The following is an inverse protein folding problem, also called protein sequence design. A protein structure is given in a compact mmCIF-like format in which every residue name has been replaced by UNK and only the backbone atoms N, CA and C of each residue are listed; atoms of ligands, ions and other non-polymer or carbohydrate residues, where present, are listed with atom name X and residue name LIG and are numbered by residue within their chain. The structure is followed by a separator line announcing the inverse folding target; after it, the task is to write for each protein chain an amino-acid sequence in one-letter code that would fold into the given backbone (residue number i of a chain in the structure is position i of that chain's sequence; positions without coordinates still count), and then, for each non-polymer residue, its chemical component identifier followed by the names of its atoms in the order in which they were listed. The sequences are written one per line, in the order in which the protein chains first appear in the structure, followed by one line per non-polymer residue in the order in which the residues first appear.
data_IF_823939933846
#
_entry.id   IF_823939933846
#
_cell.length_a   1.000
_cell.length_b   1.000
_cell.length_c   1.000
_cell.angle_alpha   90.00
_cell.angle_beta   90.00
_cell.angle_gamma   90.00
#
_symmetry.space_group_name_H-M   'P 1'
#
loop_
_entity.id
_entity.type
_entity.pdbx_description
1 polymer ?
#
# COMPACT_ATOMS: atom_id res chain seq x y z
N UNK A 1 -28.04 -1.47 -12.66
CA UNK A 1 -27.69 -2.39 -13.43
C UNK A 1 -26.93 -3.33 -12.49
N UNK A 2 -27.28 -4.48 -12.08
CA UNK A 2 -26.74 -5.59 -10.99
C UNK A 2 -25.89 -6.52 -11.69
N UNK A 3 -24.77 -6.73 -11.14
CA UNK A 3 -23.74 -8.12 -11.43
C UNK A 3 -23.66 -8.63 -10.53
N UNK A 4 -24.23 -10.13 -10.49
CA UNK A 4 -24.41 -11.10 -9.57
C UNK A 4 -22.89 -11.73 -9.22
N UNK A 5 -22.61 -12.54 -8.24
CA UNK A 5 -21.73 -13.02 -7.38
C UNK A 5 -21.25 -14.28 -8.62
N UNK A 6 -22.41 -15.12 -8.79
CA UNK A 6 -21.85 -15.99 -10.16
C UNK A 6 -21.81 -15.30 -11.32
N UNK A 7 -21.79 -14.35 -11.72
CA UNK A 7 -21.01 -13.65 -13.25
C UNK A 7 -19.83 -14.21 -13.41
N UNK A 8 -19.65 -14.97 -14.42
CA UNK A 8 -18.37 -15.23 -15.05
C UNK A 8 -18.02 -14.06 -16.07
N UNK A 9 -16.95 -13.25 -15.59
CA UNK A 9 -16.11 -12.06 -16.77
C UNK A 9 -15.44 -12.75 -17.10
N UNK A 10 -15.10 -12.38 -18.73
CA UNK A 10 -14.01 -12.63 -19.58
C UNK A 10 -12.78 -11.79 -19.09
N UNK A 11 -11.45 -12.28 -18.14
CA UNK A 11 -10.46 -11.64 -18.21
C UNK A 11 -9.44 -11.68 -19.27
N UNK A 12 -9.71 -12.10 -20.12
CA UNK A 12 -8.64 -12.39 -21.40
C UNK A 12 -7.44 -13.94 -21.08
N UNK A 13 -7.37 -14.59 -21.92
CA UNK A 13 -6.43 -15.53 -21.88
C UNK A 13 -5.18 -16.27 -20.57
N UNK A 14 -5.58 -17.38 -19.85
CA UNK A 14 -4.66 -17.14 -18.94
C UNK A 14 -4.45 -16.26 -17.59
N UNK A 15 -5.58 -15.32 -17.85
CA UNK A 15 -5.72 -14.59 -16.15
C UNK A 15 -5.23 -15.46 -15.11
N UNK A 16 -6.72 -16.06 -14.85
CA UNK A 16 -6.90 -16.80 -13.83
C UNK A 16 -5.83 -17.92 -13.17
N UNK A 17 -4.81 -18.35 -14.11
CA UNK A 17 -4.22 -18.79 -14.28
C UNK A 17 -2.87 -17.89 -13.10
N UNK A 18 -2.61 -17.39 -14.23
CA UNK A 18 -1.09 -16.35 -13.76
C UNK A 18 -1.74 -15.73 -12.19
N UNK A 19 -2.80 -15.75 -11.63
CA UNK A 19 -3.39 -15.05 -10.58
C UNK A 19 -3.00 -16.06 -9.63
N UNK A 20 -3.32 -16.75 -9.84
CA UNK A 20 -3.62 -18.14 -8.75
C UNK A 20 -2.30 -18.56 -8.54
N UNK A 21 -1.69 -18.29 -9.70
CA UNK A 21 -0.08 -18.98 -9.48
C UNK A 21 1.23 -18.22 -8.71
N UNK A 22 0.31 -16.72 -8.08
CA UNK A 22 0.98 -15.77 -7.50
C UNK A 22 0.93 -16.67 -5.69
N UNK A 23 -0.32 -17.13 -5.35
CA UNK A 23 -0.41 -17.44 -4.30
C UNK A 23 0.15 -18.98 -3.45
N UNK A 24 0.40 -18.72 -2.21
CA UNK A 24 0.81 -20.20 -1.63
C UNK A 24 -0.14 -21.11 -2.13
N UNK A 25 0.31 -22.50 -1.91
CA UNK A 25 -0.75 -23.91 -2.20
C UNK A 25 -1.78 -23.60 -1.07
N UNK A 26 -1.36 -23.67 0.40
CA UNK A 26 -1.94 -23.47 1.51
C UNK A 26 -3.10 -22.32 1.06
N UNK A 27 -3.01 -21.12 0.74
CA UNK A 27 -3.91 -20.02 0.67
C UNK A 27 -5.16 -20.84 -0.88
N UNK A 28 -4.53 -21.20 -1.80
CA UNK A 28 -5.44 -21.99 -2.85
C UNK A 28 -6.01 -22.76 -2.42
N UNK A 29 -5.33 -23.57 -1.63
CA UNK A 29 -6.88 -24.79 -0.32
C UNK A 29 -7.29 -24.13 -0.44
N UNK A 30 -7.64 -23.24 0.69
CA UNK A 30 -8.78 -22.77 1.54
C UNK A 30 -9.68 -22.00 0.72
N UNK A 31 -9.09 -21.30 -0.11
CA UNK A 31 -9.81 -20.43 -1.20
C UNK A 31 -10.84 -21.77 -2.02
N UNK A 32 -10.20 -22.78 -2.57
CA UNK A 32 -11.10 -23.70 -3.32
C UNK A 32 -12.03 -24.27 -2.30
N UNK A 33 -11.71 -24.82 -0.51
CA UNK A 33 -12.85 -25.11 -0.27
C UNK A 33 -13.64 -24.35 0.04
N UNK A 34 -13.94 -22.97 0.35
CA UNK A 34 -14.65 -21.82 0.33
C UNK A 34 -15.57 -21.85 -0.96
N UNK A 35 -15.00 -21.95 -1.71
CA UNK A 35 -15.73 -21.41 -3.47
C UNK A 35 -16.36 -23.28 -3.56
N UNK A 36 -16.05 -24.25 -3.31
CA UNK A 36 -17.27 -25.19 -3.00
C UNK A 36 -18.28 -24.90 -2.16
N UNK A 37 -18.15 -24.72 -0.82
CA UNK A 37 -19.33 -24.69 -0.11
C UNK A 37 -20.09 -23.31 -0.81
N UNK A 38 -19.51 -22.43 -1.39
CA UNK A 38 -20.92 -21.60 -1.60
C UNK A 38 -21.72 -21.60 -3.06
N UNK A 39 -20.68 -21.88 -3.85
CA UNK A 39 -20.97 -22.11 -5.41
C UNK A 39 -21.43 -23.93 -6.00
N UNK A 40 -20.80 -24.87 -5.11
CA UNK A 40 -20.67 -26.04 -5.56
C UNK A 40 -19.68 -26.56 -6.86
N UNK A 41 -20.45 -26.99 -7.74
CA UNK A 41 -19.45 -27.69 -8.81
C UNK A 41 -20.08 -27.28 -10.38
N UNK A 42 -19.71 -26.99 -11.29
CA UNK A 42 -20.49 -26.74 -12.43
C UNK A 42 -20.80 -28.33 -13.02
N UNK A 43 -19.96 -29.33 -12.40
CA UNK A 43 -20.22 -30.84 -13.45
C UNK A 43 -21.04 -31.13 -12.01
N UNK A 44 -22.17 -32.10 -12.02
CA UNK A 44 -22.81 -32.34 -11.32
C UNK A 44 -22.80 -33.67 -11.06
N UNK A 45 -21.16 -34.54 -11.29
CA UNK A 45 -20.53 -35.34 -10.95
C UNK A 45 -19.78 -35.23 -9.94
N UNK A 46 -19.06 -33.83 -9.77
CA UNK A 46 -18.20 -33.71 -9.02
C UNK A 46 -18.61 -33.76 -7.59
N UNK A 47 -18.35 -34.00 -6.43
CA UNK A 47 -18.73 -33.73 -4.83
C UNK A 47 -17.96 -32.86 -3.81
N UNK A 48 -18.09 -32.32 -3.02
CA UNK A 48 -16.86 -31.85 -2.17
C UNK A 48 -15.78 -33.13 -1.79
N UNK A 49 -16.03 -33.80 -1.31
CA UNK A 49 -15.17 -35.26 -0.77
C UNK A 49 -14.27 -35.53 -1.97
N UNK A 50 -14.86 -35.36 -3.36
CA UNK A 50 -13.75 -35.50 -4.47
C UNK A 50 -12.63 -34.34 -4.21
N UNK A 51 -13.26 -33.43 -4.16
CA UNK A 51 -12.29 -31.98 -3.93
C UNK A 51 -11.25 -32.14 -2.86
N UNK A 52 -12.11 -32.94 -1.95
CA UNK A 52 -11.02 -32.40 -0.08
C UNK A 52 -9.54 -33.95 -0.59
N UNK A 53 -10.01 -34.62 -1.25
CA UNK A 53 -9.14 -35.83 -1.63
C UNK A 53 -7.83 -35.56 -2.58
N UNK A 54 -8.16 -34.38 -3.54
CA UNK A 54 -7.90 -34.14 -4.81
C UNK A 54 -6.83 -33.41 -3.79
N UNK A 55 -7.19 -32.39 -2.79
CA UNK A 55 -6.46 -31.02 -2.37
C UNK A 55 -5.14 -31.87 -1.44
N UNK A 56 -5.63 -33.01 -0.13
CA UNK A 56 -5.32 -33.84 -0.02
C UNK A 56 -4.36 -34.25 -0.56
N UNK A 57 -3.94 -34.85 -1.71
CA UNK A 57 -3.03 -35.35 -2.51
C UNK A 57 -1.84 -34.32 -2.68
N UNK A 58 -2.34 -33.12 -3.31
CA UNK A 58 -1.71 -32.10 -3.66
C UNK A 58 -0.77 -31.58 -2.83
N UNK A 59 -1.50 -31.42 -1.23
CA UNK A 59 -0.07 -31.01 -0.32
C UNK A 59 0.69 -32.39 0.13
N UNK A 60 -0.38 -33.63 0.18
CA UNK A 60 0.71 -34.37 0.78
C UNK A 60 1.91 -34.69 -0.19
N UNK A 61 1.60 -34.64 -1.82
CA UNK A 61 2.37 -34.94 -2.66
C UNK A 61 3.38 -33.91 -3.35
N UNK A 62 3.65 -32.85 -2.58
CA UNK A 62 4.34 -31.57 -2.64
C UNK A 62 4.12 -31.23 -4.25
N UNK A 63 2.70 -31.44 -5.05
CA UNK A 63 2.74 -30.82 -6.21
C UNK A 63 3.30 -29.58 -6.67
N UNK A 64 3.61 -29.51 -7.81
CA UNK A 64 4.32 -27.95 -8.13
C UNK A 64 3.10 -27.18 -8.44
N UNK A 65 2.91 -25.91 -8.18
CA UNK A 65 1.91 -24.63 -8.08
C UNK A 65 1.04 -24.91 -9.45
N UNK A 66 1.94 -24.68 -10.57
CA UNK A 66 1.50 -24.81 -11.58
C UNK A 66 0.36 -25.67 -12.30
N UNK A 67 1.15 -27.39 -11.74
CA UNK A 67 0.26 -28.24 -11.87
C UNK A 67 -0.97 -28.07 -11.23
N UNK A 68 -1.02 -27.85 -9.74
CA UNK A 68 -2.15 -27.36 -9.25
C UNK A 68 -3.32 -26.77 -9.64
N UNK A 69 -2.82 -25.26 -9.96
CA UNK A 69 -3.18 -24.73 -10.55
C UNK A 69 -4.19 -25.03 -12.06
N UNK A 70 -3.63 -25.48 -12.81
CA UNK A 70 -3.92 -26.04 -14.01
C UNK A 70 -5.02 -27.51 -13.69
N UNK A 71 -5.03 -28.23 -13.34
CA UNK A 71 -5.99 -29.12 -12.48
C UNK A 71 -6.92 -28.33 -12.44
N UNK A 72 -6.98 -27.54 -10.92
CA UNK A 72 -7.85 -27.20 -10.23
C UNK A 72 -9.33 -26.39 -11.02
N UNK A 73 -8.50 -25.55 -11.83
CA UNK A 73 -9.49 -24.92 -12.81
C UNK A 73 -9.90 -25.61 -13.98
N UNK A 74 -9.37 -26.76 -14.44
CA UNK A 74 -9.54 -27.69 -15.56
C UNK A 74 -10.77 -28.40 -15.20
N UNK A 75 -10.52 -28.86 -13.60
CA UNK A 75 -11.71 -30.26 -13.11
C UNK A 75 -12.79 -29.53 -12.64
N UNK A 76 -12.58 -28.03 -11.57
CA UNK A 76 -13.84 -28.05 -10.99
C UNK A 76 -14.58 -26.40 -11.30
N UNK A 77 -13.42 -25.59 -12.09
CA UNK A 77 -13.81 -24.40 -12.72
C UNK A 77 -13.67 -24.14 -14.59
N UNK A 78 -14.23 -25.06 -15.29
CA UNK A 78 -13.78 -25.06 -16.81
C UNK A 78 -13.76 -23.44 -17.59
N UNK A 79 -15.19 -23.54 -16.77
CA UNK A 79 -15.88 -21.94 -17.40
C UNK A 79 -14.71 -21.06 -17.11
N UNK A 80 -14.07 -20.84 -16.26
CA UNK A 80 -13.67 -20.12 -15.21
C UNK A 80 -13.78 -19.46 -14.07
N UNK A 81 -13.03 -18.30 -13.28
CA UNK A 81 -13.72 -17.94 -11.88
C UNK A 81 -14.91 -16.92 -12.33
N UNK A 82 -15.27 -16.81 -11.03
CA UNK A 82 -16.59 -16.30 -10.81
C UNK A 82 -16.71 -14.62 -10.60
N UNK A 83 -16.75 -13.87 -10.37
CA UNK A 83 -16.51 -11.92 -10.25
C UNK A 83 -16.31 -12.39 -8.42
N UNK A 84 -17.09 -13.25 -7.71
CA UNK A 84 -16.89 -13.53 -6.08
C UNK A 84 -14.85 -13.71 -5.61
N UNK A 85 -15.13 -15.08 -6.55
CA UNK A 85 -13.42 -15.92 -6.47
C UNK A 85 -12.46 -15.14 -7.21
N UNK A 86 -12.78 -14.39 -8.30
CA UNK A 86 -12.05 -13.58 -8.49
C UNK A 86 -11.30 -12.19 -7.44
N UNK A 87 -12.51 -11.71 -7.20
CA UNK A 87 -12.49 -11.12 -6.29
C UNK A 87 -11.58 -11.34 -4.46
N UNK A 88 -11.71 -12.51 -4.20
CA UNK A 88 -11.46 -13.67 -3.08
C UNK A 88 -9.78 -13.72 -3.44
N UNK A 89 -9.51 -13.54 -5.04
CA UNK A 89 -8.15 -13.82 -5.26
C UNK A 89 -7.40 -12.67 -5.23
N UNK A 90 -7.98 -11.96 -5.59
CA UNK A 90 -7.19 -10.74 -5.77
C UNK A 90 -6.87 -9.78 -4.49
N UNK A 91 -8.00 -10.20 -3.36
CA UNK A 91 -7.42 -9.61 -2.04
C UNK A 91 -6.76 -10.40 -1.46
N UNK A 92 -6.55 -11.54 -1.69
CA UNK A 92 -5.66 -12.46 -1.48
C UNK A 92 -3.74 -12.21 -1.93
N UNK A 93 -3.78 -11.59 -2.93
CA UNK A 93 -3.08 -11.17 -3.56
C UNK A 93 -2.12 -9.88 -3.05
N UNK A 94 -3.53 -8.53 -2.34
CA UNK A 94 -3.59 -7.72 -1.95
C UNK A 94 -2.60 -7.73 -0.70
N UNK A 95 -3.31 -9.10 0.17
CA UNK A 95 -2.73 -8.96 1.44
C UNK A 95 -1.43 -9.63 1.42
N UNK A 96 -1.10 -10.80 0.79
CA UNK A 96 0.24 -11.56 0.73
C UNK A 96 1.53 -10.76 -0.35
N UNK A 97 0.96 -10.52 -1.29
CA UNK A 97 1.97 -9.60 -2.24
C UNK A 97 2.00 -8.36 -2.48
N UNK A 98 3.09 -7.46 -1.54
CA UNK A 98 2.65 -5.77 -1.09
C UNK A 98 3.01 -5.59 -2.92
N UNK A 99 3.67 -5.90 -3.98
CA UNK A 99 4.17 -5.53 -4.79
C UNK A 99 3.39 -5.23 -6.10
N UNK A 100 2.34 -5.50 -6.20
CA UNK A 100 1.42 -5.49 -7.35
C UNK A 100 0.54 -4.52 -7.53
N UNK A 101 0.47 -3.59 -6.75
CA UNK A 101 -0.98 -2.34 -6.55
C UNK A 101 0.65 -1.30 -6.04
N UNK A 102 0.03 0.05 -6.33
CA UNK A 102 0.53 1.11 -6.23
C UNK A 102 -0.64 1.76 -5.04
N UNK A 103 -0.14 2.03 -3.96
CA UNK A 103 -1.43 3.37 -2.88
C UNK A 103 -0.86 4.41 -2.67
N UNK A 104 -2.14 5.24 -2.67
CA UNK A 104 -1.54 6.62 -2.39
C UNK A 104 -2.82 6.35 -1.22
N UNK A 105 -2.62 7.46 -0.43
CA UNK A 105 -3.51 8.37 0.95
C UNK A 105 -4.19 9.35 0.27
N UNK A 106 -5.19 9.88 0.86
CA UNK A 106 -6.17 10.92 0.94
C UNK A 106 -6.70 11.38 2.27
N UNK A 107 -6.29 12.90 2.73
CA UNK A 107 -7.12 13.43 4.10
C UNK A 107 -8.25 14.05 3.82
N UNK A 108 -9.07 13.47 4.70
CA UNK A 108 -10.79 13.65 4.91
C UNK A 108 -10.99 15.34 5.30
N UNK A 109 -11.29 16.33 5.20
CA UNK A 109 -11.59 17.58 5.84
C UNK A 109 -13.01 18.03 5.10
N UNK A 110 -13.56 18.68 6.64
CA UNK A 110 -14.78 19.20 6.42
C UNK A 110 -14.98 20.56 6.38
N UNK A 111 -14.01 21.31 6.38
CA UNK A 111 -13.67 22.59 5.85
C UNK A 111 -12.22 22.56 5.81
N UNK A 112 -11.93 23.91 5.51
CA UNK A 112 -10.68 24.10 4.68
C UNK A 112 -9.52 23.61 5.71
N UNK A 113 -9.79 23.63 7.07
CA UNK A 113 -8.58 23.34 7.65
C UNK A 113 -8.65 21.98 9.01
N UNK A 114 -9.90 22.54 8.83
CA UNK A 114 -10.38 21.06 10.26
C UNK A 114 -10.81 20.04 9.34
N UNK A 115 -9.50 18.43 9.64
CA UNK A 115 -9.82 17.57 9.43
C UNK A 115 -10.98 16.51 10.43
N UNK A 116 -11.66 15.73 9.82
CA UNK A 116 -12.75 14.83 10.07
C UNK A 116 -12.35 13.40 9.66
N UNK A 117 -13.02 12.75 10.45
CA UNK A 117 -13.36 11.49 10.58
C UNK A 117 -14.79 11.06 9.84
N UNK A 118 -15.44 10.40 8.99
CA UNK A 118 -16.31 9.99 8.51
C UNK A 118 -16.56 8.89 9.55
N UNK A 119 -18.10 9.06 10.45
CA UNK A 119 -18.84 7.78 10.40
C UNK A 119 -18.99 7.00 10.02
N UNK A 120 -18.42 5.98 9.02
CA UNK A 120 -18.26 4.84 7.75
C UNK A 120 -19.34 3.62 8.44
N UNK A 121 -20.80 3.75 8.51
CA UNK A 121 -21.68 2.92 8.27
C UNK A 121 -21.32 2.09 6.97
N UNK A 122 -21.05 0.75 6.87
CA UNK A 122 -20.39 -0.05 6.53
C UNK A 122 -21.49 -0.46 5.17
N UNK A 123 -22.26 -0.82 6.07
CA UNK A 123 -23.55 -1.55 4.76
C UNK A 123 -24.08 0.16 3.98
N UNK A 124 -24.61 1.08 4.47
CA UNK A 124 -24.68 2.25 3.76
C UNK A 124 -23.76 2.71 3.56
N UNK A 125 -22.36 2.65 3.36
CA UNK A 125 -21.65 3.07 2.30
C UNK A 125 -21.63 2.56 1.01
N UNK A 126 -21.39 0.70 1.31
CA UNK A 126 -21.55 -0.18 0.40
C UNK A 126 -23.34 0.39 -0.78
N UNK A 127 -23.95 0.34 -0.10
CA UNK A 127 -24.83 0.82 -0.97
C UNK A 127 -25.23 1.60 -1.66
N UNK A 128 -24.88 3.05 -0.77
CA UNK A 128 -24.78 4.58 -1.38
C UNK A 128 -23.72 4.60 -2.98
N UNK A 129 -22.27 3.94 -2.20
CA UNK A 129 -21.00 4.16 -3.76
C UNK A 129 -21.70 2.87 -4.49
N UNK A 130 -22.50 2.04 -4.40
CA UNK A 130 -23.30 0.74 -5.66
C UNK A 130 -24.18 1.66 -6.33
N UNK A 131 -25.11 2.15 -5.53
CA UNK A 131 -25.93 2.74 -6.28
C UNK A 131 -25.41 4.43 -7.19
N UNK A 132 -24.20 4.40 -7.12
CA UNK A 132 -23.83 5.92 -7.81
C UNK A 132 -23.13 5.16 -8.81
N UNK A 133 -22.38 4.14 -8.69
CA UNK A 133 -21.51 3.60 -9.72
C UNK A 133 -22.64 2.76 -10.77
N UNK A 134 -23.68 1.62 -10.72
CA UNK A 134 -24.39 1.12 -11.15
C UNK A 134 -25.33 1.60 -12.42
N UNK A 135 -25.38 3.41 -11.80
CA UNK A 135 -26.20 4.41 -12.62
C UNK A 135 -25.68 4.63 -14.66
N UNK A 136 -24.15 3.93 -14.32
CA UNK A 136 -23.13 4.38 -15.09
C UNK A 136 -22.23 2.97 -15.94
N UNK A 137 -21.90 2.06 -14.71
CA UNK A 137 -21.34 0.69 -15.17
C UNK A 137 -21.71 -0.51 -14.59
N UNK A 138 -21.55 -1.72 -15.21
CA UNK A 138 -21.84 -2.99 -14.34
C UNK A 138 -21.02 -2.95 -12.93
N UNK A 139 -21.34 -3.10 -12.17
CA UNK A 139 -20.07 -2.93 -11.14
C UNK A 139 -20.50 -3.98 -9.80
N UNK A 140 -18.97 -4.21 -9.16
CA UNK A 140 -19.12 -5.30 -8.64
C UNK A 140 -17.82 -4.66 -7.38
N UNK A 141 -18.55 -4.90 -6.00
CA UNK A 141 -18.14 -4.28 -4.93
C UNK A 141 -17.66 -5.58 -4.18
N UNK A 142 -16.65 -5.71 -3.59
CA UNK A 142 -16.09 -7.04 -2.33
C UNK A 142 -15.49 -6.45 -1.48
N UNK A 143 -15.67 -6.60 -0.60
CA UNK A 143 -15.57 -5.85 0.90
C UNK A 143 -14.48 -7.52 1.75
N UNK A 144 -13.62 -7.00 2.32
CA UNK A 144 -13.03 -7.55 3.61
C UNK A 144 -12.24 -7.11 4.13
N UNK A 145 -11.77 -7.86 5.17
CA UNK A 145 -10.85 -7.19 6.24
C UNK A 145 -9.27 -7.67 6.14
N UNK A 146 -8.50 -6.41 6.31
CA UNK A 146 -6.89 -6.95 6.25
C UNK A 146 -6.53 -8.13 7.14
N UNK A 147 -5.73 -9.17 7.42
CA UNK A 147 -5.27 -10.09 7.87
C UNK A 147 -4.54 -9.98 9.39
N UNK A 148 -3.89 -8.73 9.18
CA UNK A 148 -2.88 -7.95 9.75
C UNK A 148 -3.01 -6.87 10.17
N UNK A 149 -3.80 -5.94 9.32
CA UNK A 149 -3.65 -4.16 9.47
C UNK A 149 -4.89 -4.12 10.14
N UNK A 150 -5.29 -3.12 11.04
CA UNK A 150 -6.91 -2.56 11.46
C UNK A 150 -7.65 -2.01 10.09
N UNK A 151 -7.82 -2.59 9.27
CA UNK A 151 -8.09 -1.87 7.22
C UNK A 151 -8.97 -2.50 7.16
N UNK A 152 -10.33 -1.99 6.89
CA UNK A 152 -11.77 -2.26 5.83
C UNK A 152 -11.14 -2.10 4.58
N UNK A 153 -10.98 -3.23 3.69
CA UNK A 153 -10.79 -2.27 2.39
C UNK A 153 -11.85 -2.99 1.07
N UNK A 154 -12.51 -2.03 0.02
CA UNK A 154 -13.23 -2.61 -0.59
C UNK A 154 -12.85 -2.38 -2.22
N UNK A 155 -12.92 -3.81 -2.58
CA UNK A 155 -12.18 -3.79 -3.79
C UNK A 155 -13.42 -3.44 -4.68
N UNK A 156 -13.40 -2.34 -6.01
CA UNK A 156 -14.45 -1.93 -6.62
C UNK A 156 -13.86 -2.50 -8.20
N UNK A 157 -14.89 -3.12 -8.50
CA UNK A 157 -14.12 -3.62 -9.97
C UNK A 157 -15.20 -2.91 -11.18
N UNK A 158 -15.27 -2.25 -11.76
CA UNK A 158 -16.28 -1.72 -13.26
C UNK A 158 -16.07 -2.66 -14.08
N UNK A 159 -17.32 -3.14 -14.87
CA UNK A 159 -17.42 -3.50 -16.38
C UNK A 159 -18.19 -2.82 -17.52
N UNK A 160 -17.53 -3.47 -18.71
CA UNK A 160 -18.31 -2.14 -19.57
C UNK A 160 -18.10 -3.42 -20.48
N UNK A 161 -19.51 -2.90 -21.53
CA UNK A 161 -19.51 -3.64 -22.77
C UNK A 161 -19.17 -3.23 -24.10
N UNK A 162 -18.12 -4.19 -24.34
CA UNK A 162 -17.43 -4.54 -26.21
C UNK A 162 -18.28 -3.33 -26.47
N UNK A 163 -17.13 -2.24 -27.15
CA UNK A 163 -17.93 -1.41 -28.12
C UNK A 163 -18.01 -2.55 -29.56
N UNK A 164 -19.01 -2.40 -30.23
CA UNK A 164 -19.71 -3.47 -31.02
C UNK A 164 -18.92 -2.73 -32.47
N UNK A 165 -17.18 -3.33 -32.13
CA UNK A 165 -16.62 -3.13 -33.66
C UNK A 165 -17.24 -3.71 -34.56
N UNK A 166 -17.61 -3.11 -35.74
CA UNK A 166 -18.34 -3.91 -37.08
C UNK A 166 -17.43 -4.95 -38.04
N UNK A 167 -17.39 -6.37 -37.62
CA UNK A 167 -16.87 -7.53 -37.94
C UNK A 167 -16.78 -8.37 -36.76
N UNK A 168 -17.41 -9.15 -36.93
CA UNK A 168 -17.06 -10.63 -36.53
C UNK A 168 -16.45 -11.19 -34.85
N UNK A 169 -17.27 -11.79 -34.20
CA UNK A 169 -17.07 -12.80 -33.32
C UNK A 169 -18.34 -13.15 -32.56
N UNK A 170 -19.19 -14.26 -32.49
CA UNK A 170 -20.19 -14.65 -31.23
C UNK A 170 -20.15 -15.06 -29.97
N UNK A 171 -18.79 -13.94 -29.50
CA UNK A 171 -18.35 -13.72 -28.08
C UNK A 171 -18.85 -12.50 -27.65
N UNK A 172 -19.37 -11.79 -28.35
CA UNK A 172 -19.84 -10.22 -28.12
C UNK A 172 -20.69 -9.86 -27.18
N UNK A 173 -20.80 -10.67 -26.62
CA UNK A 173 -22.01 -10.67 -24.79
C UNK A 173 -21.37 -10.49 -23.92
N UNK A 174 -20.02 -10.58 -23.51
CA UNK A 174 -19.13 -11.00 -22.44
C UNK A 174 -18.89 -9.63 -22.47
N UNK A 175 -18.62 -9.04 -20.56
CA UNK A 175 -18.57 -7.72 -20.50
C UNK A 175 -16.48 -7.71 -20.34
N UNK A 176 -16.62 -6.99 -20.50
CA UNK A 176 -14.79 -6.52 -20.60
C UNK A 176 -14.72 -5.90 -18.83
N UNK A 177 -13.77 -6.50 -17.99
CA UNK A 177 -13.46 -5.90 -17.01
C UNK A 177 -12.34 -4.72 -17.09
N UNK A 178 -12.47 -3.91 -16.41
CA UNK A 178 -12.14 -2.70 -16.24
C UNK A 178 -10.89 -3.24 -15.09
N UNK A 179 -9.61 -2.08 -15.00
CA UNK A 179 -8.86 -2.13 -13.68
C UNK A 179 -9.44 -2.13 -12.73
N UNK A 180 -8.98 -2.96 -11.56
CA UNK A 180 -9.80 -3.01 -10.62
C UNK A 180 -9.21 -1.63 -9.38
N UNK A 181 -10.22 -1.08 -8.94
CA UNK A 181 -10.24 -0.18 -7.83
C UNK A 181 -9.78 -0.49 -6.68
N UNK A 182 -9.22 -0.36 -5.24
CA UNK A 182 -8.81 -0.34 -4.05
C UNK A 182 -9.49 0.53 -3.30
N UNK A 183 -9.99 0.78 -2.36
CA UNK A 183 -10.73 1.91 -1.37
C UNK A 183 -9.98 1.04 0.28
N UNK A 184 -9.40 1.54 1.40
CA UNK A 184 -9.17 0.93 2.50
C UNK A 184 -9.52 2.36 3.40
N UNK A 185 -10.07 1.69 4.28
CA UNK A 185 -10.68 2.45 5.53
C UNK A 185 -9.81 1.91 6.64
N UNK A 186 -9.48 2.79 8.01
CA UNK A 186 -8.52 2.23 9.34
C UNK A 186 -10.00 2.03 10.43
N UNK A 187 -10.17 0.95 10.67
CA UNK A 187 -11.51 0.93 11.40
C UNK A 187 -11.57 1.08 12.66
N UNK A 188 -9.93 2.17 12.78
CA UNK A 188 -10.25 2.49 14.50
C UNK A 188 -10.51 3.96 13.70
N UNK A 189 -11.67 4.78 14.26
CA UNK A 189 -12.59 5.74 13.37
C UNK A 189 -11.93 7.36 13.71
N UNK A 190 -10.80 7.27 14.25
CA UNK A 190 -10.51 8.90 14.54
C UNK A 190 -9.53 8.98 13.81
N UNK A 191 -8.99 8.32 12.66
CA UNK A 191 -7.93 8.78 11.73
C UNK A 191 -8.86 9.35 10.26
N UNK A 192 -8.26 10.53 9.10
CA UNK A 192 -9.16 10.78 8.62
C UNK A 192 -8.72 10.61 7.07
N UNK A 193 -8.19 9.51 7.38
CA UNK A 193 -7.16 9.23 6.13
C UNK A 193 -7.77 8.00 5.33
N UNK A 194 -8.26 8.18 4.22
CA UNK A 194 -8.24 7.10 3.20
C UNK A 194 -7.15 6.32 2.56
N UNK A 195 -6.64 4.98 2.26
CA UNK A 195 -5.93 4.60 1.69
C UNK A 195 -6.67 4.48 0.16
N UNK A 196 -5.99 4.25 -1.13
CA UNK A 196 -6.46 3.98 -2.52
C UNK A 196 -5.57 3.38 -3.47
N UNK A 197 -6.36 2.75 -4.06
CA UNK A 197 -5.30 2.82 -5.33
C UNK A 197 -4.37 3.90 -6.30
N UNK A 198 -3.30 3.99 -6.36
CA UNK A 198 -2.38 4.94 -7.33
C UNK A 198 -2.51 4.82 -8.72
N UNK A 199 -3.96 4.98 -8.87
CA UNK A 199 -4.68 5.56 -10.63
C UNK A 199 -5.25 6.82 -10.87
N UNK A 200 -5.25 7.45 -12.31
CA UNK A 200 -5.24 8.29 -12.13
C UNK A 200 -6.13 8.26 -13.44
N UNK A 201 -6.66 7.33 -14.19
CA UNK A 201 -7.71 7.45 -15.01
C UNK A 201 -8.75 7.95 -14.86
N UNK A 202 -9.70 8.26 -15.62
CA UNK A 202 -10.98 8.33 -15.40
C UNK A 202 -12.42 7.56 -14.45
N UNK A 203 -11.89 6.35 -14.73
CA UNK A 203 -12.33 5.12 -13.76
C UNK A 203 -12.28 5.74 -12.39
N UNK A 204 -11.11 6.13 -11.80
CA UNK A 204 -10.56 6.08 -10.81
C UNK A 204 -11.46 7.38 -10.15
N UNK A 205 -10.96 8.22 -10.77
CA UNK A 205 -11.67 9.43 -10.15
C UNK A 205 -13.24 9.17 -10.41
N UNK A 206 -13.61 8.67 -11.48
CA UNK A 206 -15.79 8.14 -11.40
C UNK A 206 -15.89 7.60 -9.89
N UNK A 207 -15.01 6.61 -9.46
CA UNK A 207 -15.12 6.04 -8.34
C UNK A 207 -14.41 7.23 -6.68
N UNK A 208 -13.32 8.00 -7.30
CA UNK A 208 -13.08 8.88 -5.93
C UNK A 208 -14.64 9.59 -5.82
N UNK A 209 -15.14 10.16 -6.83
CA UNK A 209 -16.18 10.99 -6.76
C UNK A 209 -17.53 10.16 -5.88
N UNK A 210 -17.53 8.58 -6.24
CA UNK A 210 -18.57 7.85 -5.70
C UNK A 210 -18.22 7.80 -4.25
N UNK A 211 -17.16 7.33 -4.12
CA UNK A 211 -16.25 7.75 -2.71
C UNK A 211 -16.78 8.66 -1.58
N UNK A 212 -16.38 9.83 -2.32
CA UNK A 212 -16.44 11.13 -1.16
C UNK A 212 -18.51 11.34 -1.33
N UNK A 213 -18.85 11.00 -2.53
CA UNK A 213 -20.23 10.87 -2.01
C UNK A 213 -21.04 9.99 -0.49
N UNK A 214 -20.31 8.76 -1.31
CA UNK A 214 -20.92 7.92 0.03
C UNK A 214 -20.53 8.21 2.17
N UNK A 215 -19.48 8.66 1.68
CA UNK A 215 -19.07 9.66 3.22
C UNK A 215 -19.32 11.11 3.59
N UNK A 216 -20.46 11.53 2.29
CA UNK A 216 -20.68 12.49 2.83
C UNK A 216 -22.61 12.77 3.18
N UNK A 217 -22.77 11.55 3.46
CA UNK A 217 -23.97 11.81 3.59
C UNK A 217 -24.53 12.56 4.71
N UNK A 218 -23.96 13.27 6.14
CA UNK A 218 -24.20 13.87 6.80
C UNK A 218 -24.05 15.49 7.04
N UNK A 219 -22.65 15.23 6.62
CA UNK A 219 -21.79 16.56 6.11
C UNK A 219 -21.01 16.47 5.10
N UNK A 220 -20.49 17.75 4.25
CA UNK A 220 -20.14 18.21 2.98
C UNK A 220 -17.89 17.47 3.35
N UNK A 221 -17.95 16.84 2.64
CA UNK A 221 -16.60 16.51 3.18
C UNK A 221 -15.35 16.61 1.88
N UNK A 222 -14.61 17.20 2.29
CA UNK A 222 -13.44 17.38 1.23
C UNK A 222 -12.40 16.17 1.03
N UNK A 223 -11.94 15.40 0.20
CA UNK A 223 -10.60 14.39 -0.19
C UNK A 223 -9.88 16.08 -0.85
N UNK A 224 -8.35 15.34 -0.02
CA UNK A 224 -7.39 15.91 0.01
C UNK A 224 -5.89 15.07 -0.64
N UNK A 225 -5.55 15.10 -1.47
CA UNK A 225 -4.48 14.17 -2.02
C UNK A 225 -3.30 14.30 -0.95
N UNK A 226 -2.61 13.60 -0.30
CA UNK A 226 -1.59 13.81 0.29
C UNK A 226 -0.08 13.29 -0.73
N UNK A 227 0.76 14.65 -0.13
CA UNK A 227 1.72 14.55 -0.96
C UNK A 227 2.90 13.61 -0.36
N UNK A 228 2.13 12.45 -0.64
CA UNK A 228 3.10 11.21 -0.69
C UNK A 228 3.14 10.44 -2.04
N UNK A 229 4.65 10.25 -2.33
CA UNK A 229 5.14 9.28 -3.39
C UNK A 229 4.04 8.02 -2.95
N UNK A 230 3.65 7.22 -4.01
CA UNK A 230 2.67 5.97 -4.20
C UNK A 230 3.73 5.00 -3.71
N UNK A 231 3.54 4.03 -3.02
CA UNK A 231 3.63 3.06 -1.87
C UNK A 231 3.36 1.93 -2.45
N UNK A 232 4.60 0.84 -2.75
CA UNK A 232 3.97 -0.59 -2.96
C UNK A 232 3.03 -1.57 -2.57
N UNK A 233 3.88 -1.12 -1.16
CA UNK A 233 2.99 -1.84 0.09
C UNK A 233 1.61 -1.04 0.57
N UNK A 234 0.54 -1.46 0.82
CA UNK A 234 -0.06 -1.31 1.91
C UNK A 234 0.11 -1.17 3.49
N UNK A 235 0.49 -1.94 3.80
CA UNK A 235 1.23 -2.30 5.11
C UNK A 235 2.67 -1.03 5.30
N UNK A 236 3.27 -0.60 4.09
CA UNK A 236 4.14 0.32 4.22
C UNK A 236 3.73 1.41 4.45
N UNK A 237 2.34 1.69 3.33
CA UNK A 237 1.74 2.82 2.96
C UNK A 237 0.74 3.18 5.11
N UNK A 238 0.49 2.02 5.30
CA UNK A 238 -0.15 2.30 7.02
C UNK A 238 0.85 2.70 7.92
N UNK A 239 1.96 2.39 7.82
CA UNK A 239 3.03 2.68 8.56
C UNK A 239 3.39 4.34 8.65
N UNK A 240 3.19 4.51 7.37
CA UNK A 240 3.25 6.28 7.38
C UNK A 240 2.35 6.79 7.14
N UNK A 241 1.14 6.49 6.98
CA UNK A 241 -0.21 7.45 7.20
C UNK A 241 -1.06 6.98 8.32
N UNK A 242 -0.89 5.83 8.91
CA UNK A 242 -1.61 5.18 9.49
C UNK A 242 -2.01 5.68 11.19
N UNK A 243 -2.28 5.57 12.20
CA UNK A 243 -2.50 5.81 13.18
C UNK A 243 -1.01 4.83 13.83
N UNK A 244 0.20 5.03 13.49
CA UNK A 244 1.00 4.08 13.86
C UNK A 244 2.42 5.56 14.63
N UNK A 245 2.98 4.97 15.48
CA UNK A 245 3.82 5.74 15.94
C UNK A 245 5.30 6.28 14.84
N UNK A 246 5.22 5.64 13.86
CA UNK A 246 5.80 5.98 12.80
C UNK A 246 5.73 7.11 11.88
N UNK A 247 4.19 7.04 11.75
CA UNK A 247 4.04 8.23 10.86
C UNK A 247 5.28 9.56 10.47
N UNK A 248 5.46 10.20 11.97
CA UNK A 248 6.32 11.40 12.33
C UNK A 248 7.75 10.37 12.75
N UNK A 249 8.03 9.56 12.89
CA UNK A 249 9.16 9.27 13.54
C UNK A 249 10.01 8.06 13.00
N UNK A 250 10.37 8.48 11.70
CA UNK A 250 11.11 7.56 10.24
C UNK A 250 12.90 7.85 10.46
N UNK A 251 13.68 7.11 9.78
CA UNK A 251 14.29 6.99 9.83
C UNK A 251 15.45 7.35 11.22
N UNK A 252 16.40 8.05 11.23
CA UNK A 252 17.34 7.97 12.82
C UNK A 252 16.17 8.05 13.99
N UNK A 253 14.86 8.44 14.07
CA UNK A 253 14.07 8.66 15.35
C UNK A 253 13.31 7.41 15.40
N UNK A 254 13.22 6.12 14.29
CA UNK A 254 12.64 4.75 14.59
C UNK A 254 12.79 4.35 16.08
N UNK A 255 13.53 4.27 16.83
CA UNK A 255 13.95 3.45 18.05
C UNK A 255 12.72 4.26 18.85
N UNK A 256 12.55 5.78 18.94
CA UNK A 256 11.40 6.40 19.89
C UNK A 256 10.04 6.01 19.30
N UNK A 257 9.56 5.73 18.49
CA UNK A 257 8.30 4.95 17.59
C UNK A 257 8.35 3.59 18.14
N UNK A 258 9.10 2.49 18.29
CA UNK A 258 9.11 1.53 18.96
C UNK A 258 9.27 1.52 20.67
N UNK A 259 9.85 2.36 21.06
CA UNK A 259 10.38 2.69 22.39
C UNK A 259 11.67 1.39 22.87
N UNK A 260 12.30 1.50 21.77
CA UNK A 260 13.58 0.87 22.16
C UNK A 260 14.62 1.87 22.96
N UNK A 261 14.28 3.16 23.09
CA UNK A 261 15.37 3.85 23.49
C UNK A 261 15.58 3.73 24.94
N UNK A 262 14.60 3.58 25.80
CA UNK A 262 14.08 3.82 27.72
C UNK A 262 13.39 2.69 28.13
N UNK A 263 13.84 2.64 29.24
CA UNK A 263 12.93 1.35 30.02
C UNK A 263 11.52 2.07 30.85
N UNK A 264 10.46 1.42 31.35
CA UNK A 264 10.24 1.48 31.83
C UNK A 264 10.15 2.43 33.39
N UNK A 265 9.52 3.11 34.12
CA UNK A 265 10.28 3.81 35.08
C UNK A 265 10.21 2.32 36.58
N UNK A 266 9.77 0.85 36.41
CA UNK A 266 9.26 0.49 37.22
C UNK A 266 9.97 -1.00 36.64
N UNK A 267 10.99 -0.93 35.17
CA UNK A 267 12.03 -1.73 34.82
C UNK A 267 12.87 -1.92 35.18
N UNK A 268 14.06 -3.29 35.08
CA UNK A 268 15.13 -3.63 35.85
C UNK A 268 16.33 -2.38 35.39
N UNK A 269 16.44 -2.17 36.05
CA UNK A 269 17.91 -0.97 36.20
C UNK A 269 18.99 -0.94 36.40
N UNK A 270 19.34 -2.51 36.42
CA UNK A 270 20.94 -3.21 35.91
C UNK A 270 20.85 -3.05 34.18
N UNK A 271 20.22 -3.02 34.19
CA UNK A 271 20.05 -2.98 32.11
C UNK A 271 20.19 -2.08 31.60
N UNK A 272 19.72 -0.88 32.53
CA UNK A 272 19.89 0.54 32.09
C UNK A 272 21.13 1.11 31.10
N UNK A 273 20.73 1.44 29.91
CA UNK A 273 21.69 2.15 28.99
C UNK A 273 23.05 3.27 29.78
N UNK A 274 22.06 3.85 30.97
CA UNK A 274 23.17 4.73 31.91
C UNK A 274 23.97 4.17 32.80
N UNK A 275 23.82 2.74 33.64
CA UNK A 275 24.43 1.89 33.97
C UNK A 275 25.48 1.43 33.23
N UNK A 276 24.94 0.65 32.58
CA UNK A 276 25.93 -0.65 31.33
C UNK A 276 26.82 0.24 30.73
N UNK A 277 26.40 1.50 30.47
CA UNK A 277 26.98 2.34 29.04
C UNK A 277 26.93 2.08 28.02
N UNK A 278 26.99 2.90 26.79
CA UNK A 278 27.05 2.29 25.44
C UNK A 278 28.60 2.58 24.82
N UNK A 279 29.26 1.78 24.63
CA UNK A 279 30.88 1.80 24.03
C UNK A 279 30.12 2.56 22.15
N UNK A 280 31.02 3.39 22.03
CA UNK A 280 30.69 4.20 20.80
C UNK A 280 32.49 3.88 20.27
N UNK A 281 32.47 3.25 19.29
CA UNK A 281 34.14 2.54 18.76
C UNK A 281 33.53 4.40 17.43
N UNK A 282 34.66 5.31 17.66
CA UNK A 282 34.37 6.45 16.72
C UNK A 282 35.01 6.12 15.07
N UNK A 283 35.70 4.78 15.08
CA UNK A 283 36.53 4.47 14.28
C UNK A 283 35.05 3.24 13.44
N UNK A 284 34.66 2.45 13.89
CA UNK A 284 33.46 1.75 13.51
C UNK A 284 32.30 2.68 12.04
N UNK A 285 32.41 3.00 11.49
CA UNK A 285 31.41 3.79 10.51
C UNK A 285 30.27 3.37 9.67
N UNK A 286 30.34 1.74 9.96
CA UNK A 286 28.86 0.96 9.59
C UNK A 286 27.81 0.87 10.85
N UNK A 287 28.67 1.01 12.13
CA UNK A 287 27.62 1.19 13.56
C UNK A 287 27.18 3.02 13.56
N UNK A 288 28.50 3.98 12.69
CA UNK A 288 27.61 5.08 12.87
C UNK A 288 26.43 5.36 11.52
N UNK A 289 26.70 4.91 10.69
CA UNK A 289 26.22 5.21 9.46
C UNK A 289 24.40 4.03 10.23
N UNK A 290 24.84 3.00 10.58
CA UNK A 290 23.54 2.19 10.72
C UNK A 290 22.65 3.17 11.97
N UNK A 291 23.12 4.04 12.95
CA UNK A 291 22.87 4.75 14.21
C UNK A 291 22.12 6.23 12.93
N UNK A 292 22.32 6.88 11.82
CA UNK A 292 22.19 7.85 11.23
C UNK A 292 21.28 7.21 10.80
N UNK A 293 20.96 5.92 9.63
CA UNK A 293 19.81 5.88 8.73
C UNK A 293 18.70 4.99 9.78
N UNK A 294 19.11 4.70 10.44
CA UNK A 294 17.86 3.64 11.05
C UNK A 294 17.82 3.85 12.75
N UNK A 295 18.55 4.36 13.19
CA UNK A 295 18.71 5.29 14.80
C UNK A 295 19.05 3.68 15.79
N UNK A 296 19.26 2.55 15.25
CA UNK A 296 19.93 1.38 16.29
C UNK A 296 20.79 1.00 15.76
N UNK A 297 21.57 -0.06 16.16
CA UNK A 297 22.46 -0.71 15.67
C UNK A 297 22.26 -2.05 15.36
N UNK A 298 20.95 -2.29 15.79
CA UNK A 298 20.34 -3.83 16.42
C UNK A 298 19.76 -4.48 15.23
N UNK A 299 20.20 -3.95 13.60
CA UNK A 299 19.20 -4.10 12.88
C UNK A 299 20.33 -5.09 12.04
N UNK A 300 19.36 -6.48 11.54
CA UNK A 300 19.11 -7.48 10.99
C UNK A 300 20.95 -7.85 10.80
N UNK A 301 21.44 -8.31 10.94
CA UNK A 301 22.68 -9.05 10.48
C UNK A 301 22.72 -10.29 9.28
N UNK A 302 22.88 -9.97 7.94
CA UNK A 302 22.60 -10.70 6.83
C UNK A 302 22.40 -9.97 5.66
N UNK A 303 21.64 -10.23 4.60
CA UNK A 303 21.08 -10.04 3.45
C UNK A 303 20.53 -8.66 3.18
N UNK A 304 19.84 -8.12 3.77
CA UNK A 304 18.94 -7.03 4.45
C UNK A 304 19.21 -6.00 5.34
N UNK A 305 20.58 -6.22 5.11
CA UNK A 305 21.39 -5.07 6.28
C UNK A 305 20.66 -3.29 5.96
N UNK A 306 20.38 -3.26 4.56
CA UNK A 306 20.54 -1.56 4.43
C UNK A 306 19.24 -1.58 4.18
N UNK A 307 18.03 -2.52 3.74
CA UNK A 307 16.93 -2.51 3.69
C UNK A 307 16.19 -1.56 4.75
N UNK A 308 15.60 -0.19 4.28
CA UNK A 308 14.79 0.79 5.34
C UNK A 308 13.20 -0.24 5.57
N UNK A 309 12.86 0.63 7.39
CA UNK A 309 11.66 0.24 7.23
C UNK A 309 10.27 0.60 6.43
N UNK A 310 10.61 1.68 5.54
CA UNK A 310 9.49 1.73 4.52
C UNK A 310 10.46 1.99 3.14
N UNK A 311 10.31 1.22 2.21
CA UNK A 311 11.02 1.58 0.79
C UNK A 311 10.66 2.71 -0.32
N UNK A 312 11.34 3.81 -0.14
CA UNK A 312 11.05 4.98 -1.09
C UNK A 312 11.86 4.94 -2.32
N UNK A 313 11.04 5.04 -3.16
CA UNK A 313 11.39 4.54 -4.81
C UNK A 313 11.76 6.47 -5.35
N UNK A 314 11.39 7.64 -4.66
CA UNK A 314 11.58 8.50 -5.29
C UNK A 314 11.36 9.82 -4.07
N UNK A 315 12.33 10.32 -4.35
CA UNK A 315 12.57 11.73 -3.20
C UNK A 315 12.92 12.75 -4.20
N UNK A 316 12.63 13.96 -3.79
CA UNK A 316 12.80 15.22 -4.11
C UNK A 316 12.81 16.34 -3.18
N UNK A 317 14.30 17.20 -2.79
CA UNK A 317 14.69 18.31 -1.90
C UNK A 317 14.81 19.29 -2.51
N UNK A 318 14.54 20.23 -2.03
CA UNK A 318 14.84 21.97 -2.82
C UNK A 318 15.35 22.38 -1.48
N UNK A 319 17.14 22.46 -1.89
CA UNK A 319 17.64 23.41 -0.81
C UNK A 319 17.96 24.69 -1.50
N UNK A 320 17.51 25.59 -0.15
CA UNK A 320 17.44 27.37 -0.42
C UNK A 320 18.14 27.90 0.63
N UNK A 321 19.49 28.00 0.41
CA UNK A 321 20.38 28.89 1.18
C UNK A 321 20.86 30.32 1.05
N UNK A 322 21.13 30.92 2.19
CA UNK A 322 21.42 32.44 1.86
C UNK A 322 22.58 32.31 2.09
N UNK A 323 23.43 33.01 0.67
CA UNK A 323 25.00 33.21 0.88
C UNK A 323 25.49 34.84 1.20
N UNK A 324 25.59 34.96 2.38
CA UNK A 324 26.41 36.23 2.85
C UNK A 324 27.67 36.58 2.20
N UNK A 325 28.08 36.85 0.89
CA UNK A 325 29.17 37.37 0.28
C UNK A 325 29.34 38.47 1.42
N UNK A 326 30.92 38.55 1.63
CA UNK A 326 31.57 39.83 2.28
C UNK A 326 31.27 41.06 1.94
N UNK A 327 31.41 40.81 0.05
CA UNK A 327 31.42 42.09 -0.70
C UNK A 327 30.45 42.27 -1.49
N UNK A 328 29.22 41.88 -1.01
CA UNK A 328 27.84 42.08 -1.38
C UNK A 328 26.91 42.73 -0.62
N UNK A 329 26.21 43.74 -0.99
CA UNK A 329 25.12 44.52 0.02
C UNK A 329 24.30 43.84 -0.09
N UNK A 330 23.70 42.88 -0.96
CA UNK A 330 22.24 41.88 -1.04
C UNK A 330 22.78 40.43 -0.70
N UNK A 331 22.25 39.30 0.07
CA UNK A 331 22.33 37.85 0.39
C UNK A 331 21.85 37.55 -1.26
N UNK A 332 23.03 36.69 -1.86
CA UNK A 332 22.53 35.89 -2.84
C UNK A 332 21.75 34.76 -2.47
N UNK A 333 20.48 34.41 -2.65
CA UNK A 333 19.98 33.05 -2.74
C UNK A 333 20.59 31.93 -3.28
N UNK A 334 20.78 30.99 -3.20
CA UNK A 334 21.66 29.81 -3.77
C UNK A 334 20.54 28.68 -3.46
N UNK A 335 19.97 28.08 -4.56
CA UNK A 335 18.94 26.91 -4.55
C UNK A 335 19.53 25.77 -5.30
N UNK A 336 19.28 24.66 -4.55
CA UNK A 336 20.06 23.49 -5.29
C UNK A 336 18.79 22.24 -4.56
N UNK A 337 18.36 21.67 -6.17
CA UNK A 337 17.41 20.79 -6.27
C UNK A 337 18.16 19.38 -6.42
N UNK A 338 17.47 18.46 -5.17
CA UNK A 338 18.14 17.06 -5.27
C UNK A 338 17.17 15.95 -5.85
N UNK A 339 17.56 15.10 -6.62
CA UNK A 339 16.16 14.17 -6.87
C UNK A 339 16.50 12.86 -7.54
N UNK A 340 16.26 12.04 -5.96
CA UNK A 340 16.41 10.80 -5.85
C UNK A 340 15.22 9.54 -6.69
N UNK A 341 16.42 8.80 -7.14
CA UNK A 341 15.78 7.46 -7.56
C UNK A 341 15.73 6.29 -7.34
N UNK A 342 15.15 4.91 -6.97
CA UNK A 342 15.97 4.10 -6.88
C UNK A 342 14.59 3.07 -6.39
N UNK A 343 15.03 1.74 -6.03
CA UNK A 343 14.35 0.53 -5.39
C UNK A 343 13.70 1.42 -3.76
N UNK A 344 15.08 1.82 -3.40
CA UNK A 344 15.24 2.35 -1.74
C UNK A 344 16.32 3.40 -1.98
N UNK A 345 15.67 4.20 -1.61
CA UNK A 345 16.72 5.40 -1.66
C UNK A 345 17.49 5.52 -0.38
N UNK A 346 17.08 5.29 0.74
CA UNK A 346 17.77 5.55 1.80
C UNK A 346 18.63 4.40 2.30
N UNK A 347 18.43 3.41 1.66
CA UNK A 347 18.80 1.91 2.06
C UNK A 347 20.50 2.24 0.94
N UNK A 348 20.04 2.94 -0.26
CA UNK A 348 21.05 3.03 -1.25
C UNK A 348 22.38 4.13 -0.64
N UNK A 349 21.48 5.27 -0.18
CA UNK A 349 22.37 6.28 0.79
C UNK A 349 23.59 5.74 2.20
N UNK A 350 22.62 4.77 2.55
CA UNK A 350 23.11 4.07 3.78
C UNK A 350 24.44 3.41 3.32
N UNK A 351 24.40 2.35 1.96
CA UNK A 351 25.52 1.54 1.39
C UNK A 351 26.86 2.74 0.65
N UNK A 352 26.03 3.93 0.65
CA UNK A 352 27.27 4.91 0.01
C UNK A 352 27.58 5.43 1.10
N UNK A 353 27.82 5.87 1.97
CA UNK A 353 28.29 5.92 3.51
C UNK A 353 29.18 4.54 3.88
N UNK A 354 28.71 3.92 4.28
CA UNK A 354 29.59 2.24 4.73
C UNK A 354 30.73 2.45 3.67
N UNK A 355 30.55 2.28 2.77
CA UNK A 355 31.69 2.65 0.87
C UNK A 355 33.17 3.67 1.43
N UNK A 356 32.46 4.65 2.30
CA UNK A 356 33.29 5.83 2.82
C UNK A 356 33.32 6.95 1.31
N UNK A 357 32.01 7.02 0.43
CA UNK A 357 31.83 7.41 -0.75
C UNK A 357 31.16 8.96 -0.47
N UNK A 358 30.06 9.09 0.72
CA UNK A 358 29.77 9.88 1.18
C UNK A 358 30.24 10.26 2.75
N UNK A 359 30.27 11.25 3.37
CA UNK A 359 30.71 11.31 4.68
C UNK A 359 29.54 11.68 5.49
N UNK A 360 29.77 10.76 6.55
CA UNK A 360 28.34 10.58 7.08
C UNK A 360 27.81 11.45 8.31
N UNK A 361 29.33 12.28 8.86
CA UNK A 361 29.29 13.27 9.52
C UNK A 361 28.09 14.53 9.15
N UNK A 362 28.63 14.49 8.03
CA UNK A 362 27.55 15.80 6.81
C UNK A 362 26.65 15.97 6.32
N UNK A 363 26.49 14.55 6.58
CA UNK A 363 24.39 13.66 5.99
C UNK A 363 23.92 14.82 6.53
N UNK A 364 22.52 15.21 6.22
CA UNK A 364 21.43 16.01 7.50
C UNK A 364 20.72 15.06 7.66
N UNK A 365 19.54 15.28 8.42
CA UNK A 365 18.47 14.73 8.76
C UNK A 365 17.55 14.72 7.75
N UNK A 366 17.25 15.88 7.20
CA UNK A 366 16.26 15.04 5.52
C UNK A 366 16.84 14.22 5.00
N UNK A 367 18.29 14.00 4.58
CA UNK A 367 18.55 13.26 3.93
C UNK A 367 19.15 11.87 4.68
N UNK A 368 18.94 11.76 5.66
CA UNK A 368 18.76 10.46 6.54
C UNK A 368 17.61 9.71 6.65
N UNK A 369 16.31 10.16 6.21
CA UNK A 369 14.72 9.56 5.93
C UNK A 369 14.10 9.80 7.24
N UNK A 370 14.73 11.15 7.48
CA UNK A 370 13.47 11.50 8.83
C UNK A 370 12.18 12.24 8.39
N UNK A 371 11.98 12.11 7.65
CA UNK A 371 10.70 12.94 6.58
C UNK A 371 10.24 11.81 5.65
N UNK A 372 10.45 10.27 6.01
CA UNK A 372 10.07 9.50 5.13
C UNK A 372 9.57 9.51 3.64
N UNK A 373 8.91 9.44 3.22
CA UNK A 373 8.51 9.35 1.60
C UNK A 373 8.21 10.93 1.13
N UNK A 374 7.90 11.61 2.32
CA UNK A 374 7.96 13.32 1.37
C UNK A 374 8.76 13.77 1.02
N UNK A 375 8.49 14.49 -0.11
CA UNK A 375 9.24 15.51 -1.17
C UNK A 375 9.34 16.89 -0.32
N UNK A 376 10.03 17.65 -0.56
CA UNK A 376 9.96 19.19 0.17
C UNK A 376 11.16 20.52 -0.20
N UNK A 377 10.80 21.63 0.42
CA UNK A 377 12.09 22.30 0.51
C UNK A 377 12.52 22.27 1.50
N UNK A 378 13.78 22.60 2.07
CA UNK A 378 14.64 22.80 3.11
C UNK A 378 14.93 24.55 3.34
N UNK A 379 14.84 24.70 4.21
CA UNK A 379 15.22 26.64 4.21
C UNK A 379 16.44 26.91 5.06
N UNK A 380 17.03 27.83 4.75
CA UNK A 380 18.41 28.86 4.81
C UNK A 380 18.61 28.08 6.49
N UNK A 381 17.35 27.67 7.89
CA UNK A 381 17.62 27.50 9.10
C UNK A 381 18.02 26.02 8.71
N UNK A 382 17.75 25.28 7.76
CA UNK A 382 17.65 23.64 7.89
C UNK A 382 16.45 23.17 8.47
N UNK A 383 15.49 24.14 8.05
CA UNK A 383 13.47 22.98 8.46
C UNK A 383 13.74 22.22 7.64
N UNK A 384 12.85 21.26 7.36
CA UNK A 384 12.26 20.81 6.30
C UNK A 384 10.75 20.95 6.47
N UNK A 385 10.30 22.06 4.88
CA UNK A 385 8.93 21.68 4.25
C UNK A 385 8.55 21.41 3.92
N UNK A 386 7.54 20.27 4.02
CA UNK A 386 6.84 19.21 3.09
C UNK A 386 6.51 20.11 2.08
N UNK A 387 6.11 19.66 0.84
CA UNK A 387 5.71 19.93 -0.36
C UNK A 387 4.25 20.42 -0.28
N UNK A 388 3.37 21.86 -0.81
CA UNK A 388 2.11 21.79 -0.77
C UNK A 388 2.00 22.28 -2.01
N UNK A 389 0.87 21.44 -2.19
CA UNK A 389 0.51 20.77 -3.77
C UNK A 389 -0.63 22.80 -3.60
N UNK A 390 -0.12 23.42 -4.70
CA UNK A 390 -1.00 24.62 -4.80
C UNK A 390 -2.59 24.54 -5.89
N UNK A 391 -2.63 22.95 -6.01
CA UNK A 391 -4.12 22.61 -6.31
C UNK A 391 -5.05 22.76 -4.70
N UNK A 392 -4.83 22.51 -3.42
CA UNK A 392 -5.36 22.36 -2.18
C UNK A 392 -5.95 23.73 -1.72
N UNK A 393 -5.13 24.76 -2.50
CA UNK A 393 -5.27 26.08 -1.57
C UNK A 393 -6.54 26.88 -2.23
N UNK A 394 -6.88 26.30 -3.73
CA UNK A 394 -8.33 27.25 -3.82
C UNK A 394 -9.60 26.41 -3.71
#
# INVERSE_FOLDING_TARGET
MELDDAYVPYMGKNYELTQMRRLPLATLVRLARKWCRKFGFARRRLSAEHLEDDLHEFVMMKYNRKVVTQRLLAKYWPDGLNVYQLSQLDSCIVQQHSFHYRWHSKTIYKSKHERTHPHVDRDAFVNVLYETLTKHHYTHIYQFRHNNLPLMCYRVQLFDRPVASSGENQHSDKLVAIQTYYVAFMEDSEVPIIIHTAETGVYATLIQQAVKRALSTRTVIHLHDNELEPVRSIEKMFLVCGATRFSEAMGRWVPYAKGETDVSPLGNTGVHRSIVGQMVDPTDIQSKSMLKFKGSTSCHQGRHVYESLVPVERATFVFQDEVTREAQSSPGEVTVKFKFKGTDIFAGLHKLCDKRLVDIDKVPGWLAGENGNHSGTVDAHGNFIKKVSKKNLL
#
